data_IF_935158958002
#
_entry.id   IF_935158958002
#
_cell.length_a   1.000
_cell.length_b   1.000
_cell.length_c   1.000
_cell.angle_alpha   90.00
_cell.angle_beta   90.00
_cell.angle_gamma   90.00
#
_symmetry.space_group_name_H-M   'P 1'
#
loop_
_entity.id
_entity.type
_entity.pdbx_description
1 polymer ?
#
# COMPACT_ATOMS: atom_id res chain seq x y z
N UNK A 1 12.34 8.08 -11.50
CA UNK A 1 12.74 7.57 -10.45
C UNK A 1 13.68 6.47 -9.45
N UNK A 2 14.17 6.59 -8.41
CA UNK A 2 14.51 4.96 -8.31
C UNK A 2 13.00 4.53 -7.09
N UNK A 3 12.58 5.48 -6.92
CA UNK A 3 11.03 5.19 -5.98
C UNK A 3 9.97 4.40 -7.38
N UNK A 4 9.61 5.16 -8.30
CA UNK A 4 8.91 4.21 -8.83
C UNK A 4 9.42 3.03 -10.04
N UNK A 5 10.37 3.23 -9.97
CA UNK A 5 11.40 1.94 -10.56
C UNK A 5 11.37 0.56 -9.86
N UNK A 6 11.28 0.95 -8.24
CA UNK A 6 11.42 0.05 -7.57
C UNK A 6 9.80 -0.61 -6.92
N UNK A 7 8.99 0.59 -6.80
CA UNK A 7 7.84 -0.08 -7.09
C UNK A 7 7.18 -0.88 -8.23
N UNK A 8 7.12 -0.71 -8.90
CA UNK A 8 6.83 -1.12 -10.65
C UNK A 8 7.93 -2.58 -10.44
N UNK A 9 8.65 -2.80 -9.93
CA UNK A 9 9.73 -3.88 -10.00
C UNK A 9 8.80 -5.29 -9.04
N UNK A 10 8.67 -4.33 -8.10
CA UNK A 10 7.72 -5.08 -7.19
C UNK A 10 6.67 -5.69 -7.93
N UNK A 11 5.74 -4.75 -8.02
CA UNK A 11 4.99 -5.49 -8.87
C UNK A 11 4.87 -6.60 -9.88
N UNK A 12 5.63 -6.53 -11.02
CA UNK A 12 6.32 -7.20 -11.67
C UNK A 12 6.21 -8.57 -10.73
N UNK A 13 7.26 -8.21 -9.74
CA UNK A 13 7.32 -9.71 -8.95
C UNK A 13 5.94 -10.47 -8.44
N UNK A 14 5.03 -9.18 -8.02
CA UNK A 14 3.67 -9.98 -7.40
C UNK A 14 2.88 -10.88 -8.58
N UNK A 15 3.19 -10.06 -9.78
CA UNK A 15 2.53 -10.83 -10.78
C UNK A 15 3.43 -11.99 -11.35
N UNK A 16 4.30 -12.53 -11.09
CA UNK A 16 5.39 -13.31 -11.99
C UNK A 16 5.31 -14.16 -10.93
N UNK A 17 5.12 -14.51 -9.81
CA UNK A 17 5.46 -15.23 -8.95
C UNK A 17 4.62 -15.15 -7.86
N UNK A 18 3.52 -14.90 -7.72
CA UNK A 18 2.20 -14.99 -6.75
C UNK A 18 2.53 -14.24 -5.42
N UNK A 19 3.56 -14.24 -5.07
CA UNK A 19 3.91 -13.94 -3.90
C UNK A 19 4.00 -12.41 -3.09
N UNK A 20 2.77 -12.14 -2.11
CA UNK A 20 2.94 -10.48 -1.94
C UNK A 20 3.94 -10.09 -1.35
N UNK A 21 4.10 -8.80 -1.58
CA UNK A 21 5.67 -7.70 -1.32
C UNK A 21 4.73 -6.71 -0.16
N UNK A 22 5.63 -6.38 0.47
CA UNK A 22 5.79 -5.58 2.10
C UNK A 22 6.26 -4.69 2.14
N UNK A 23 5.58 -3.14 2.04
CA UNK A 23 5.85 -1.99 2.23
C UNK A 23 5.75 -1.81 3.50
N UNK A 24 6.89 -0.70 4.16
CA UNK A 24 6.81 -0.18 5.42
C UNK A 24 7.54 1.40 5.71
N UNK A 25 6.81 1.79 6.24
CA UNK A 25 7.54 3.40 6.07
C UNK A 25 7.08 4.15 7.71
N UNK A 26 8.29 5.02 7.84
CA UNK A 26 7.48 5.58 8.97
C UNK A 26 6.15 6.59 8.83
N UNK A 27 5.52 6.38 10.38
CA UNK A 27 4.25 6.81 10.30
C UNK A 27 4.21 8.39 9.63
N UNK A 28 4.97 8.98 9.49
CA UNK A 28 5.07 10.46 9.23
C UNK A 28 5.14 10.45 7.40
N UNK A 29 5.67 9.34 6.89
CA UNK A 29 5.37 8.77 5.11
C UNK A 29 4.24 7.83 4.80
N UNK A 30 3.97 7.37 5.77
CA UNK A 30 2.55 7.02 4.99
C UNK A 30 1.67 7.42 4.24
N UNK A 31 1.26 8.52 4.06
CA UNK A 31 0.48 9.34 3.14
C UNK A 31 1.42 9.28 1.51
N UNK A 32 2.62 10.32 1.88
CA UNK A 32 3.10 10.54 0.60
C UNK A 32 3.75 8.55 -0.18
N UNK A 33 3.93 7.39 0.38
CA UNK A 33 4.08 6.59 0.34
C UNK A 33 2.61 6.12 -0.32
N UNK A 34 1.07 6.24 0.04
CA UNK A 34 0.49 5.62 -0.15
C UNK A 34 0.20 6.26 -1.60
N UNK A 35 -0.14 7.57 -1.86
CA UNK A 35 0.39 8.35 -3.04
C UNK A 35 1.23 8.01 -4.08
N UNK A 36 2.46 7.30 -3.94
CA UNK A 36 3.34 6.70 -4.84
C UNK A 36 2.90 5.26 -5.08
N UNK A 37 2.51 5.00 -4.57
CA UNK A 37 1.78 3.35 -4.94
C UNK A 37 0.29 3.79 -5.86
N UNK A 38 -0.57 4.60 -5.21
CA UNK A 38 -1.61 4.56 -6.56
C UNK A 38 -1.38 5.21 -7.53
N UNK A 39 -0.55 5.91 -7.70
CA UNK A 39 0.71 6.34 -8.91
C UNK A 39 0.86 5.69 -10.04
N UNK A 40 1.77 5.01 -9.46
CA UNK A 40 2.97 3.67 -10.08
C UNK A 40 2.46 2.83 -9.93
N UNK A 41 1.66 1.93 -8.92
CA UNK A 41 0.54 0.58 -9.77
C UNK A 41 -0.40 0.35 -10.60
N UNK A 42 -0.42 -0.01 -10.79
CA UNK A 42 -1.97 -0.70 -12.06
C UNK A 42 -2.66 -0.54 -11.14
N UNK A 43 -3.87 0.23 -11.59
CA UNK A 43 -5.08 0.19 -11.41
C UNK A 43 -6.43 -1.07 -10.36
N UNK A 44 -5.84 -2.26 -11.65
CA UNK A 44 -6.23 -3.48 -10.69
C UNK A 44 -5.62 -4.19 -10.05
N UNK A 45 -4.09 -3.60 -9.62
CA UNK A 45 -3.39 -4.45 -8.07
C UNK A 45 -3.74 -4.03 -7.22
N UNK A 46 -4.14 -5.23 -6.36
CA UNK A 46 -4.86 -5.39 -4.98
C UNK A 46 -3.86 -4.79 -3.95
N UNK A 47 -4.26 -4.07 -3.31
CA UNK A 47 -3.21 -3.63 -2.23
C UNK A 47 -4.15 -3.62 -0.37
N UNK A 48 -3.66 -4.34 0.46
CA UNK A 48 -3.81 -4.46 1.59
C UNK A 48 -2.88 -3.45 2.42
N UNK A 49 -4.00 -2.71 3.34
CA UNK A 49 -3.41 -1.83 4.02
C UNK A 49 -4.40 -2.17 5.19
N UNK A 50 -2.81 -2.23 6.27
CA UNK A 50 -2.91 -2.77 7.84
C UNK A 50 -2.85 -1.69 8.55
N UNK A 51 -3.60 -0.93 9.37
CA UNK A 51 -3.19 0.24 10.31
C UNK A 51 -3.73 0.14 11.54
N UNK A 52 -2.83 0.48 12.86
CA UNK A 52 -2.92 0.75 14.33
C UNK A 52 -3.25 -0.78 14.54
N UNK A 53 -2.97 -1.57 14.36
CA UNK A 53 -2.92 -3.16 14.36
C UNK A 53 -3.32 -3.76 15.81
N UNK A 54 -2.36 -2.88 16.89
CA UNK A 54 -2.10 -2.99 17.98
C UNK A 54 -3.27 -2.52 18.94
N UNK A 55 -3.94 -1.67 18.35
CA UNK A 55 -5.16 -0.83 18.83
C UNK A 55 -6.52 -1.48 18.35
N UNK A 56 -6.96 -1.98 19.16
CA UNK A 56 -8.54 -2.79 18.51
C UNK A 56 -9.24 -1.76 18.25
N UNK A 57 -9.52 -0.42 18.94
CA UNK A 57 -10.58 0.68 18.32
C UNK A 57 -10.35 0.93 17.70
N UNK A 58 -8.98 1.71 16.95
CA UNK A 58 -8.27 2.30 15.70
C UNK A 58 -8.14 1.27 14.73
N UNK A 59 -7.93 -0.25 15.18
CA UNK A 59 -7.48 -1.20 13.63
C UNK A 59 -8.41 -0.90 12.67
N UNK A 60 -7.19 -0.84 11.67
CA UNK A 60 -8.22 -0.83 10.23
C UNK A 60 -6.84 -2.14 9.22
N UNK A 61 -7.92 -2.40 8.78
CA UNK A 61 -7.40 -3.81 7.90
C UNK A 61 -8.53 -3.62 6.22
N UNK A 62 -7.58 -3.44 5.80
CA UNK A 62 -8.68 -3.02 3.79
C UNK A 62 -8.15 -3.85 2.95
N UNK A 63 -8.14 -4.45 2.17
CA UNK A 63 -7.87 -4.68 0.60
C UNK A 63 -8.76 -3.97 -0.21
N UNK A 64 -8.27 -3.19 -1.56
CA UNK A 64 -8.73 -2.84 -2.61
C UNK A 64 -8.09 -2.77 -3.54
N UNK A 65 -8.02 -2.29 -4.56
CA UNK A 65 -7.74 -2.48 -5.86
C UNK A 65 -7.26 -0.91 -5.74
N UNK A 66 -6.43 -1.02 -6.68
CA UNK A 66 -5.37 0.40 -6.44
C UNK A 66 -6.85 1.63 -7.08
N UNK A 67 -7.09 1.28 -8.31
CA UNK A 67 -8.27 2.50 -8.66
C UNK A 67 -9.25 2.98 -7.40
N UNK A 68 -9.96 1.66 -6.33
CA UNK A 68 -10.82 1.75 -5.30
C UNK A 68 -10.20 2.46 -4.27
N UNK A 69 -8.62 2.61 -4.00
CA UNK A 69 -8.23 3.10 -2.80
C UNK A 69 -7.53 4.45 -3.51
N UNK A 70 -7.77 4.87 -4.48
CA UNK A 70 -7.45 6.17 -5.45
C UNK A 70 -9.21 6.93 -5.35
N UNK A 71 -10.29 6.39 -5.05
CA UNK A 71 -12.03 6.73 -4.93
C UNK A 71 -11.68 7.19 -3.12
N UNK A 72 -10.91 6.37 -2.48
CA UNK A 72 -11.14 6.20 -0.85
C UNK A 72 -9.90 6.10 -0.58
N UNK A 73 -9.50 7.78 -0.16
CA UNK A 73 -8.08 8.03 0.46
C UNK A 73 -7.93 7.59 1.77
N UNK A 74 -7.40 6.82 2.40
CA UNK A 74 -7.76 6.88 3.97
C UNK A 74 -6.04 7.78 4.67
N UNK A 75 -6.53 8.28 6.06
CA UNK A 75 -5.62 9.31 6.91
C UNK A 75 -4.99 8.32 7.17
N UNK A 76 -3.91 8.49 6.90
CA UNK A 76 -2.66 7.62 7.44
C UNK A 76 -1.45 8.50 8.53
N UNK A 77 -1.84 9.47 8.46
CA UNK A 77 -0.53 10.53 8.93
C UNK A 77 -0.57 10.01 10.75
N UNK A 78 0.69 10.17 10.88
CA UNK A 78 1.05 9.37 12.69
C UNK A 78 0.69 8.43 12.16
N UNK A 79 0.03 7.76 12.04
CA UNK A 79 -0.46 5.96 11.97
C UNK A 79 0.40 4.84 11.98
N UNK A 80 1.10 4.04 12.51
CA UNK A 80 1.74 3.13 12.03
C UNK A 80 0.96 1.96 10.96
N UNK A 81 1.41 1.90 10.06
CA UNK A 81 0.71 1.17 8.67
C UNK A 81 1.45 0.15 8.12
N UNK A 82 0.90 -0.61 7.88
CA UNK A 82 2.11 -1.59 6.86
C UNK A 82 1.48 -2.15 5.21
N UNK A 83 1.54 -1.84 4.35
CA UNK A 83 1.24 -1.84 2.94
C UNK A 83 1.45 -3.27 2.31
N UNK A 84 0.23 -4.53 2.10
CA UNK A 84 0.59 -5.47 1.57
C UNK A 84 0.38 -5.56 -0.18
N UNK A 85 1.06 -5.65 -1.07
CA UNK A 85 1.12 -5.72 -2.26
C UNK A 85 0.57 -6.91 -2.62
N UNK A 86 -0.96 -7.71 -3.02
CA UNK A 86 -1.14 -8.78 -3.91
C UNK A 86 -1.53 -8.91 -5.35
N UNK A 87 -1.39 -9.99 -5.65
CA UNK A 87 -2.37 -10.36 -7.05
C UNK A 87 -3.35 -10.20 -7.14
#
# INVERSE_FOLDING_TARGET
SEKKSKIQWLESQVQKTGYSQIFMETPYRNNPLFEDLCKFLSPNTKLCIAANINDPHSEFIKTLSIKDWQKNKPELHKIPAVFVLGK
#
